data_IF_655497393214
#
_entry.id   IF_655497393214
#
_cell.length_a   1.000
_cell.length_b   1.000
_cell.length_c   1.000
_cell.angle_alpha   90.00
_cell.angle_beta   90.00
_cell.angle_gamma   90.00
#
_symmetry.space_group_name_H-M   'P 1'
#
loop_
_entity.id
_entity.type
_entity.pdbx_description
1 polymer ?
#
# COMPACT_ATOMS: atom_id res chain seq x y z
N UNK A 1 14.69 -10.49 5.19
CA UNK A 1 13.96 -9.30 4.68
C UNK A 1 12.99 -8.67 5.92
N UNK A 2 13.18 -7.53 6.16
CA UNK A 2 12.26 -6.75 7.30
C UNK A 2 10.94 -6.84 6.56
N UNK A 3 9.64 -6.71 6.68
CA UNK A 3 8.50 -6.69 6.65
C UNK A 3 7.97 -4.79 6.53
N UNK A 4 7.84 -4.16 5.29
CA UNK A 4 7.51 -3.27 4.84
C UNK A 4 6.55 -2.34 6.31
N UNK A 5 7.00 -1.56 6.72
CA UNK A 5 6.04 -0.97 7.17
C UNK A 5 5.30 -0.12 6.92
N UNK A 6 3.82 -0.49 6.96
CA UNK A 6 2.86 0.06 6.17
C UNK A 6 1.93 1.43 6.92
N UNK A 7 1.83 2.43 6.09
CA UNK A 7 0.83 3.59 6.80
C UNK A 7 0.08 3.81 6.21
N UNK A 8 -1.36 3.59 7.13
CA UNK A 8 -2.63 3.46 6.97
C UNK A 8 -3.32 5.14 6.93
N UNK A 9 -3.64 5.43 6.17
CA UNK A 9 -4.05 7.53 6.15
C UNK A 9 -5.74 6.88 5.65
N UNK A 10 -6.83 7.43 6.18
CA UNK A 10 -7.93 8.09 5.86
C UNK A 10 -8.75 9.46 6.23
N UNK A 11 -9.26 9.77 4.88
CA UNK A 11 -9.97 10.95 4.17
C UNK A 11 -11.09 10.81 4.24
N UNK A 12 -11.94 12.00 4.46
CA UNK A 12 -13.57 12.02 4.21
C UNK A 12 -13.27 12.98 2.59
N UNK A 13 -14.36 12.17 2.02
CA UNK A 13 -14.58 12.57 0.65
C UNK A 13 -15.91 13.44 0.74
N UNK A 14 -16.20 13.35 -0.35
CA UNK A 14 -17.79 14.13 -1.20
C UNK A 14 -18.85 13.35 -0.55
N UNK A 15 -19.66 13.54 0.08
CA UNK A 15 -21.31 12.47 -0.55
C UNK A 15 -21.37 10.96 0.45
N UNK A 16 -20.56 11.11 1.48
CA UNK A 16 -19.97 10.17 2.43
C UNK A 16 -19.27 9.11 2.25
N UNK A 17 -18.58 9.40 1.06
CA UNK A 17 -17.52 8.61 0.48
C UNK A 17 -16.15 8.65 1.45
N UNK A 18 -15.34 7.68 1.80
CA UNK A 18 -13.84 7.55 1.95
C UNK A 18 -12.70 7.00 1.17
N UNK A 19 -12.01 7.79 1.56
CA UNK A 19 -10.61 7.07 0.81
C UNK A 19 -9.70 6.42 1.74
N UNK A 20 -9.44 5.15 1.48
CA UNK A 20 -8.80 4.74 2.24
C UNK A 20 -7.02 4.38 1.54
N UNK A 21 -6.13 4.58 1.99
CA UNK A 21 -4.88 4.92 1.79
C UNK A 21 -4.09 3.96 2.56
N UNK A 22 -3.09 3.15 1.81
CA UNK A 22 -2.40 2.36 2.20
C UNK A 22 -0.46 2.91 1.69
N UNK A 23 0.37 3.16 2.30
CA UNK A 23 1.78 3.42 1.91
C UNK A 23 2.71 2.45 2.44
N UNK A 24 3.76 1.92 1.42
CA UNK A 24 4.71 1.33 1.95
C UNK A 24 6.12 2.05 2.13
N UNK A 25 6.67 2.40 3.52
CA UNK A 25 7.99 2.94 3.15
C UNK A 25 9.49 2.20 2.66
N UNK A 26 9.75 2.88 1.48
CA UNK A 26 10.71 1.92 0.29
C UNK A 26 12.23 2.17 0.85
N UNK A 27 12.13 3.62 1.77
CA UNK A 27 13.40 4.03 1.42
C UNK A 27 14.59 3.79 1.70
N UNK A 28 15.92 3.57 0.96
CA UNK A 28 17.26 3.43 1.53
C UNK A 28 18.09 4.15 0.88
N UNK A 29 19.80 3.67 0.91
CA UNK A 29 20.52 4.77 1.11
C UNK A 29 20.28 5.11 -0.78
N UNK A 30 20.63 6.28 -0.80
CA UNK A 30 20.35 6.30 -2.48
C UNK A 30 19.03 6.64 -3.16
N UNK A 31 17.91 6.51 -1.97
CA UNK A 31 16.80 6.89 -2.56
C UNK A 31 16.05 7.08 -1.50
N UNK A 32 16.28 8.43 -1.01
CA UNK A 32 15.40 8.87 0.38
C UNK A 32 14.08 8.73 0.56
N UNK A 33 13.41 9.07 -0.49
CA UNK A 33 11.68 9.46 -0.99
C UNK A 33 11.25 8.43 -1.70
N UNK A 34 11.52 6.82 -1.81
CA UNK A 34 10.62 5.82 -2.27
C UNK A 34 9.67 5.43 -1.43
N UNK A 35 8.62 5.13 -2.26
CA UNK A 35 6.69 4.58 -1.31
C UNK A 35 6.62 3.85 -2.26
N UNK A 36 5.84 3.06 -1.76
CA UNK A 36 4.48 2.59 -2.92
C UNK A 36 3.51 2.71 -2.58
N UNK A 37 2.31 3.40 -3.08
CA UNK A 37 0.84 3.38 -2.41
C UNK A 37 -0.15 2.89 -2.90
N UNK A 38 -1.33 2.14 -2.13
CA UNK A 38 -2.59 1.77 -3.09
C UNK A 38 -3.77 2.85 -1.76
N UNK A 39 -4.44 2.92 -2.82
CA UNK A 39 -5.82 4.07 -2.57
C UNK A 39 -7.02 3.82 -3.22
N UNK A 40 -8.16 3.89 -2.25
CA UNK A 40 -9.23 3.16 -2.90
C UNK A 40 -10.51 4.05 -1.93
N UNK A 41 -11.27 4.67 -3.09
CA UNK A 41 -12.99 5.27 -2.27
C UNK A 41 -13.52 3.67 -2.06
N UNK A 42 -14.32 4.07 -0.63
CA UNK A 42 -15.20 2.95 0.08
C UNK A 42 -16.27 3.81 0.05
N UNK A 43 -17.66 3.71 -0.30
CA UNK A 43 -18.59 4.24 0.62
C UNK A 43 -19.54 3.14 1.41
N UNK A 44 -19.74 3.84 2.82
CA UNK A 44 -19.62 3.36 3.89
C UNK A 44 -21.27 2.48 3.91
N UNK A 45 -22.03 2.44 3.02
CA UNK A 45 -23.89 1.86 2.94
C UNK A 45 -23.28 0.83 1.93
N UNK A 46 -22.56 0.21 1.32
CA UNK A 46 -22.34 -0.90 0.97
C UNK A 46 -21.55 -1.82 1.76
N UNK A 47 -21.37 -1.64 3.34
CA UNK A 47 -21.31 -2.66 4.30
C UNK A 47 -22.25 -2.85 5.14
N UNK A 48 -23.13 -1.23 5.29
CA UNK A 48 -24.27 -1.70 6.24
C UNK A 48 -25.29 -2.73 5.95
N UNK A 49 -25.46 -2.76 4.41
CA UNK A 49 -26.03 -3.52 3.03
C UNK A 49 -25.68 -5.08 3.33
N UNK A 50 -24.44 -5.32 3.77
CA UNK A 50 -24.03 -6.62 3.96
C UNK A 50 -24.75 -7.33 5.17
N UNK A 51 -24.64 -8.67 4.69
CA UNK A 51 -25.07 -9.74 5.71
C UNK A 51 -24.05 -9.92 6.85
N UNK A 52 -22.93 -9.36 6.85
CA UNK A 52 -21.67 -9.29 7.96
C UNK A 52 -20.82 -8.11 7.24
N UNK A 53 -21.12 -7.20 8.09
CA UNK A 53 -20.33 -5.62 7.68
C UNK A 53 -18.80 -5.47 7.58
N UNK A 54 -18.64 -6.35 9.32
CA UNK A 54 -17.33 -5.85 9.39
C UNK A 54 -16.51 -7.19 8.52
N UNK A 55 -16.95 -8.62 8.04
CA UNK A 55 -16.32 -9.48 7.34
C UNK A 55 -16.03 -8.93 5.99
N UNK A 56 -17.31 -7.94 5.64
CA UNK A 56 -16.81 -7.13 3.96
C UNK A 56 -16.25 -5.91 4.41
N UNK A 57 -16.08 -4.87 5.33
CA UNK A 57 -14.73 -3.97 5.28
C UNK A 57 -13.41 -5.17 5.59
N UNK A 58 -13.18 -6.45 6.75
CA UNK A 58 -12.15 -6.60 6.25
C UNK A 58 -11.50 -7.43 4.88
N UNK A 59 -12.00 -7.49 4.28
CA UNK A 59 -11.98 -7.76 2.65
C UNK A 59 -11.48 -6.85 2.21
N UNK A 60 -12.11 -5.54 2.54
CA UNK A 60 -10.91 -4.51 1.65
C UNK A 60 -10.13 -4.18 2.01
N UNK A 61 -9.51 -4.39 3.27
CA UNK A 61 -8.17 -3.85 4.08
C UNK A 61 -7.53 -5.20 3.78
N UNK A 62 -7.76 -6.45 3.68
CA UNK A 62 -7.28 -7.59 2.65
C UNK A 62 -6.68 -7.21 1.66
N UNK A 63 -7.64 -6.97 1.11
CA UNK A 63 -7.17 -6.66 -0.77
C UNK A 63 -6.01 -5.49 -0.83
N UNK A 64 -6.35 -4.42 -0.19
CA UNK A 64 -5.56 -3.47 -0.13
C UNK A 64 -4.04 -4.00 0.42
N UNK A 65 -3.72 -4.44 1.78
CA UNK A 65 -2.62 -5.24 1.83
C UNK A 65 -2.11 -6.04 1.07
N UNK A 66 -2.80 -7.28 0.37
CA UNK A 66 -2.00 -8.30 -0.18
C UNK A 66 -1.73 -7.17 -1.88
N UNK A 67 -2.60 -6.34 -2.02
CA UNK A 67 -1.90 -5.75 -3.32
C UNK A 67 -0.36 -4.53 -3.49
N UNK A 68 -0.18 -4.04 -1.89
CA UNK A 68 1.04 -3.03 -1.22
C UNK A 68 1.97 -3.77 -1.54
N UNK A 69 1.29 -5.71 -0.52
CA UNK A 69 3.01 -6.33 -0.14
C UNK A 69 3.26 -6.84 -1.54
N UNK A 70 2.42 -7.22 -2.14
CA UNK A 70 2.87 -7.75 -3.89
C UNK A 70 3.84 -6.98 -4.66
N UNK A 71 3.11 -5.65 -4.38
CA UNK A 71 4.33 -4.01 -5.02
C UNK A 71 5.28 -4.20 -4.28
N UNK A 72 5.67 -4.44 -3.33
CA UNK A 72 7.02 -4.38 -2.05
C UNK A 72 7.78 -5.28 -2.32
N UNK A 73 6.94 -6.62 -2.18
CA UNK A 73 7.45 -7.95 -3.13
C UNK A 73 8.43 -7.64 -4.23
N UNK A 74 8.04 -6.97 -5.31
CA UNK A 74 8.24 -7.31 -7.00
C UNK A 74 9.17 -6.23 -6.75
N UNK A 75 9.14 -4.62 -5.87
CA UNK A 75 10.21 -4.14 -5.80
C UNK A 75 11.42 -4.37 -5.23
N UNK A 76 11.64 -5.13 -4.09
CA UNK A 76 12.70 -6.19 -3.82
C UNK A 76 13.24 -6.99 -4.59
N UNK A 77 12.55 -7.58 -5.53
CA UNK A 77 13.21 -8.60 -6.60
C UNK A 77 14.41 -7.87 -7.81
N UNK A 78 13.35 -6.69 -7.85
CA UNK A 78 14.07 -5.82 -9.01
C UNK A 78 15.70 -5.33 -8.68
N UNK A 79 15.10 -4.75 -6.84
CA UNK A 79 16.37 -4.48 -6.77
C UNK A 79 17.99 -5.99 -6.48
N UNK A 80 17.53 -7.14 -6.10
CA UNK A 80 18.37 -7.77 -6.28
C UNK A 80 18.77 -8.86 -7.51
N UNK A 81 18.15 -8.31 -8.71
CA UNK A 81 18.45 -9.30 -10.03
C UNK A 81 19.05 -7.97 -10.83
N UNK A 82 18.64 -6.65 -10.53
CA UNK A 82 19.77 -5.57 -11.19
C UNK A 82 20.65 -5.20 -10.04
N UNK A 83 22.04 -5.78 -10.20
CA UNK A 83 23.11 -5.43 -9.20
C UNK A 83 23.43 -3.74 -9.82
N UNK A 84 22.53 -2.83 -9.57
CA UNK A 84 23.10 -1.88 -10.05
C UNK A 84 24.83 -1.32 -10.10
N UNK A 85 24.79 -0.58 -11.30
CA UNK A 85 25.86 -0.41 -11.60
C UNK A 85 26.51 1.00 -10.48
N UNK A 86 26.23 0.91 -9.15
CA UNK A 86 26.10 1.66 -8.25
C UNK A 86 27.96 1.68 -7.84
N UNK A 87 28.88 1.65 -8.56
CA UNK A 87 30.13 1.97 -8.38
C UNK A 87 30.91 2.98 -9.45
N UNK A 88 30.18 4.24 -9.85
CA UNK A 88 30.62 4.80 -10.77
C UNK A 88 30.19 6.89 -11.13
N UNK A 89 30.53 7.35 -10.08
CA UNK A 89 30.28 8.55 -9.77
C UNK A 89 31.62 8.56 -9.01
N UNK A 90 32.80 9.34 -9.10
CA UNK A 90 33.70 10.22 -8.61
C UNK A 90 33.40 11.16 -7.96
#
# INVERSE_FOLDING_TARGET
>A
MTTPKLIWTTHKLADGWVLLCVEANLEQPGEPQAMLGFKRAVHPFHFDEASEPVVAFTHVIAEMTDAIMWGAAGHSALDHCLPRLRGLCA
#
